data_IF_454573910221
#
_entry.id   IF_454573910221
#
_cell.length_a   1.000
_cell.length_b   1.000
_cell.length_c   1.000
_cell.angle_alpha   90.00
_cell.angle_beta   90.00
_cell.angle_gamma   90.00
#
_symmetry.space_group_name_H-M   'P 1'
#
loop_
_entity.id
_entity.type
_entity.pdbx_description
1 polymer ?
#
# COMPACT_ATOMS: atom_id res chain seq x y z
N UNK A 1 2.62 22.71 -2.23
CA UNK A 1 2.29 22.35 -3.71
C UNK A 1 3.22 20.96 -3.55
N UNK A 2 1.59 19.68 -3.78
CA UNK A 2 2.15 18.55 -3.50
C UNK A 2 2.35 18.52 -4.71
N UNK A 3 3.62 17.60 -5.00
CA UNK A 3 4.15 17.61 -6.06
C UNK A 3 3.17 16.72 -7.41
N UNK A 4 2.04 15.95 -7.00
CA UNK A 4 1.88 15.23 -7.88
C UNK A 4 0.45 15.54 -7.55
N UNK A 5 -0.39 16.07 -6.81
CA UNK A 5 -1.76 16.42 -6.08
C UNK A 5 -2.36 14.85 -5.81
N UNK A 6 -1.68 13.83 -5.03
CA UNK A 6 -2.09 13.06 -4.51
C UNK A 6 -2.71 13.18 -2.93
N UNK A 7 -4.02 12.89 -2.66
CA UNK A 7 -4.40 13.21 -1.10
C UNK A 7 -3.42 12.51 -0.33
N UNK A 8 -2.93 13.49 1.16
CA UNK A 8 -2.18 13.24 2.25
C UNK A 8 -2.40 11.54 2.71
N UNK A 9 -1.62 10.83 2.61
CA UNK A 9 -1.22 9.42 3.24
C UNK A 9 -0.96 9.46 4.93
N UNK A 10 -1.41 8.96 5.51
CA UNK A 10 -0.77 8.10 6.37
C UNK A 10 0.82 7.41 6.21
N UNK A 11 1.71 7.80 6.75
CA UNK A 11 2.97 7.42 6.09
C UNK A 11 3.66 6.56 7.08
N UNK A 12 4.25 5.45 6.82
CA UNK A 12 4.88 4.35 7.50
C UNK A 12 3.93 3.28 9.30
N UNK A 13 2.73 3.34 8.47
CA UNK A 13 1.81 2.99 10.02
C UNK A 13 2.06 1.26 9.71
N UNK A 14 1.16 0.70 11.00
CA UNK A 14 1.25 -0.28 11.51
C UNK A 14 -0.45 -0.27 11.24
N UNK A 15 -0.94 -1.38 10.56
CA UNK A 15 -2.69 -2.05 10.30
C UNK A 15 -2.85 -3.03 11.01
N UNK A 16 -4.05 -2.59 12.09
CA UNK A 16 -4.07 -4.31 12.42
C UNK A 16 -5.91 -4.38 12.55
N UNK A 17 -6.51 -5.38 12.81
CA UNK A 17 -7.90 -5.62 12.92
C UNK A 17 -8.52 -5.15 14.58
N UNK A 18 -9.64 -4.94 14.42
CA UNK A 18 -10.31 -4.73 16.07
C UNK A 18 -9.92 -5.98 16.63
N UNK A 19 -9.45 -5.92 17.95
CA UNK A 19 -8.82 -6.74 18.64
C UNK A 19 -7.38 -7.18 18.58
N UNK A 20 -6.77 -5.82 18.21
CA UNK A 20 -5.01 -6.26 18.18
C UNK A 20 -4.36 -7.06 17.31
N UNK A 21 -4.91 -7.70 16.53
CA UNK A 21 -4.14 -8.49 15.70
C UNK A 21 -3.72 -7.49 14.54
N UNK A 22 -2.40 -7.93 14.42
CA UNK A 22 -1.71 -7.06 13.35
C UNK A 22 -1.57 -7.85 11.91
N UNK A 23 -1.76 -6.88 11.01
CA UNK A 23 -1.89 -7.06 10.02
C UNK A 23 -0.84 -6.31 8.96
N UNK A 24 0.25 -6.14 9.96
CA UNK A 24 1.71 -5.53 9.28
C UNK A 24 1.54 -4.01 8.80
N UNK A 25 3.20 -3.96 9.10
CA UNK A 25 3.59 -2.46 8.11
C UNK A 25 3.08 -1.95 6.40
N UNK A 26 2.81 -0.76 6.42
CA UNK A 26 2.90 -0.14 4.78
C UNK A 26 3.35 1.18 5.14
N UNK A 27 4.33 1.81 3.94
CA UNK A 27 4.92 2.42 3.73
C UNK A 27 4.24 3.78 3.19
N UNK A 28 2.72 3.63 3.04
CA UNK A 28 1.91 4.50 2.77
C UNK A 28 0.73 4.28 2.36
N UNK A 29 -0.82 4.92 3.19
CA UNK A 29 -2.36 4.48 3.60
C UNK A 29 -3.37 5.59 3.56
N UNK A 30 -4.14 5.38 2.74
CA UNK A 30 -4.82 5.93 2.28
C UNK A 30 -6.11 5.74 3.50
N UNK A 31 -6.78 6.08 4.01
CA UNK A 31 -7.69 5.74 4.92
C UNK A 31 -9.69 5.25 4.17
N UNK A 32 -9.19 6.70 3.66
CA UNK A 32 -10.96 6.81 2.80
C UNK A 32 -11.08 5.55 1.76
N UNK A 33 -9.78 5.64 1.06
CA UNK A 33 -9.73 4.96 -0.07
C UNK A 33 -9.01 3.40 -0.01
N UNK A 34 -9.22 3.26 1.21
CA UNK A 34 -8.43 1.65 2.04
C UNK A 34 -7.43 1.37 1.20
N UNK A 35 -6.29 2.40 0.84
CA UNK A 35 -5.37 1.71 -0.24
C UNK A 35 -3.79 1.58 0.58
N UNK A 36 -3.23 0.87 0.27
CA UNK A 36 -1.86 1.25 0.83
C UNK A 36 -1.35 0.79 -0.52
N UNK A 37 0.61 1.36 0.06
CA UNK A 37 1.77 1.03 -1.04
C UNK A 37 2.64 0.67 -0.21
N UNK A 38 3.53 -0.30 -0.63
CA UNK A 38 4.10 -1.33 -0.20
C UNK A 38 5.57 -1.11 -1.07
N UNK A 39 6.44 -0.56 -0.35
CA UNK A 39 8.10 -0.57 -0.94
C UNK A 39 8.55 -1.83 -0.70
N UNK A 40 8.70 -2.69 -1.68
CA UNK A 40 9.37 -3.97 -1.68
C UNK A 40 10.90 -4.11 -2.14
N UNK A 41 11.31 -4.57 -1.55
CA UNK A 41 12.84 -4.98 -1.99
C UNK A 41 12.89 -6.44 -2.46
N UNK A 42 13.39 -6.34 -4.07
CA UNK A 42 13.59 -7.50 -4.38
C UNK A 42 13.90 -8.91 -3.37
N UNK A 43 13.63 -9.86 -3.83
CA UNK A 43 14.60 -10.91 -2.86
C UNK A 43 15.80 -11.32 -3.65
N UNK A 44 16.90 -11.88 -3.46
CA UNK A 44 18.29 -12.35 -3.81
C UNK A 44 17.63 -13.27 -4.91
N UNK A 45 17.48 -12.62 -6.66
CA UNK A 45 17.01 -13.37 -7.50
C UNK A 45 16.95 -12.28 -8.46
N UNK A 46 16.83 -10.92 -8.23
CA UNK A 46 16.37 -10.12 -9.29
C UNK A 46 15.21 -9.28 -9.66
N UNK A 47 14.87 -8.02 -10.48
CA UNK A 47 13.62 -7.25 -10.64
C UNK A 47 13.05 -8.08 -10.75
N UNK A 48 11.34 -8.10 -9.61
CA UNK A 48 10.54 -8.89 -10.12
C UNK A 48 10.50 -10.25 -9.60
N UNK A 49 11.59 -10.34 -8.78
CA UNK A 49 11.54 -11.82 -7.64
C UNK A 49 10.93 -11.12 -6.37
N UNK A 50 9.62 -10.85 -6.00
CA UNK A 50 9.02 -11.04 -4.84
C UNK A 50 9.19 -11.90 -3.64
N UNK A 51 9.89 -10.93 -2.47
CA UNK A 51 10.24 -12.22 -1.15
C UNK A 51 8.52 -12.96 -1.15
N UNK A 52 8.89 -14.26 -0.56
CA UNK A 52 7.69 -14.86 -0.47
C UNK A 52 6.98 -14.23 0.87
N UNK A 53 8.15 -13.70 1.31
CA UNK A 53 7.00 -12.84 2.97
C UNK A 53 6.18 -11.82 2.96
N UNK A 54 6.54 -11.07 1.50
CA UNK A 54 6.01 -9.71 1.29
C UNK A 54 4.85 -10.19 -0.07
N UNK A 55 4.76 -11.12 -0.61
CA UNK A 55 3.68 -11.65 -0.81
C UNK A 55 2.49 -12.19 -0.44
N UNK A 56 3.36 -13.04 0.58
CA UNK A 56 2.14 -13.08 1.48
C UNK A 56 1.34 -12.17 2.44
N UNK A 57 2.00 -11.27 2.35
CA UNK A 57 1.77 -9.99 3.19
C UNK A 57 0.97 -9.27 2.52
N UNK A 58 0.92 -9.11 0.89
CA UNK A 58 -0.10 -8.54 0.14
C UNK A 58 -1.38 -9.08 0.16
N UNK A 59 -1.39 -10.65 -0.03
CA UNK A 59 -2.27 -11.04 0.04
C UNK A 59 -2.85 -10.99 0.83
N UNK A 60 -2.30 -11.14 2.45
CA UNK A 60 -3.45 -10.65 3.56
C UNK A 60 -3.97 -9.70 3.96
N UNK A 61 -3.17 -8.42 3.33
CA UNK A 61 -4.14 -7.25 3.23
C UNK A 61 -5.08 -7.03 1.95
N UNK A 62 -4.73 -7.75 0.84
CA UNK A 62 -6.12 -7.57 -0.23
C UNK A 62 -7.31 -8.66 -0.09
N UNK A 63 -7.16 -9.82 1.00
CA UNK A 63 -8.22 -10.15 1.07
C UNK A 63 -8.83 -9.76 2.20
N UNK A 64 -8.77 -8.69 3.27
CA UNK A 64 -9.68 -7.93 3.54
C UNK A 64 -10.01 -6.89 3.29
N UNK A 65 -9.78 -6.74 1.71
CA UNK A 65 -10.34 -5.59 1.11
C UNK A 65 -9.34 -4.12 1.27
N UNK A 66 -8.33 -4.16 1.16
CA UNK A 66 -7.36 -3.40 1.34
C UNK A 66 -6.14 -3.11 -0.05
N UNK A 67 -6.86 -2.26 -1.03
CA UNK A 67 -5.93 -2.20 -2.19
C UNK A 67 -4.57 -2.01 -2.08
N UNK A 68 -3.81 -2.77 -2.42
CA UNK A 68 -2.44 -3.46 -1.93
C UNK A 68 -1.62 -2.73 -3.25
N UNK A 69 -1.03 -1.98 -3.58
CA UNK A 69 0.24 -1.27 -4.62
C UNK A 69 1.23 -1.15 -4.14
N UNK A 70 2.07 -2.89 -4.43
CA UNK A 70 3.34 -2.85 -4.88
C UNK A 70 4.22 -2.18 -5.39
N UNK A 71 5.51 -1.55 -4.74
CA UNK A 71 6.46 -0.94 -6.08
C UNK A 71 7.83 -1.04 -5.51
N UNK A 72 8.67 -0.92 -6.16
CA UNK A 72 10.34 -1.23 -5.61
C UNK A 72 10.81 0.33 -5.45
N UNK A 73 11.36 0.79 -4.38
CA UNK A 73 12.44 1.91 -4.28
C UNK A 73 12.88 2.19 -5.52
N UNK A 74 13.44 1.53 -6.26
CA UNK A 74 14.12 1.59 -7.54
C UNK A 74 12.77 2.63 -8.45
N UNK A 75 11.88 1.94 -9.04
CA UNK A 75 10.17 2.37 -9.94
C UNK A 75 10.13 3.81 -9.03
N UNK A 76 10.15 3.58 -8.07
CA UNK A 76 9.80 5.35 -7.20
C UNK A 76 11.06 6.04 -7.66
N UNK A 77 12.08 5.53 -7.72
CA UNK A 77 12.99 6.89 -8.26
C UNK A 77 13.38 7.21 -9.41
N UNK A 78 13.26 5.96 -9.98
CA UNK A 78 13.26 5.90 -12.24
C UNK A 78 11.86 6.75 -12.38
N UNK A 79 11.17 6.50 -12.28
CA UNK A 79 9.63 7.50 -12.60
C UNK A 79 8.63 7.66 -11.31
N UNK A 80 8.90 8.84 -11.02
CA UNK A 80 8.02 9.20 -9.65
C UNK A 80 6.72 9.76 -10.38
N UNK A 81 6.42 9.90 -11.64
CA UNK A 81 5.03 10.96 -12.03
C UNK A 81 4.64 9.42 -12.68
N UNK A 82 5.08 8.23 -13.18
CA UNK A 82 4.42 7.24 -13.04
C UNK A 82 3.68 6.22 -12.26
N UNK A 83 4.27 6.31 -10.88
CA UNK A 83 4.23 5.88 -9.38
C UNK A 83 3.37 6.84 -9.01
N UNK A 84 3.32 7.62 -9.32
CA UNK A 84 1.74 8.62 -9.32
C UNK A 84 0.45 8.72 -9.82
N UNK A 85 0.77 8.49 -11.05
CA UNK A 85 -0.35 7.98 -11.97
C UNK A 85 -1.31 6.91 -11.72
N UNK A 86 -0.15 5.65 -11.65
CA UNK A 86 -0.70 4.60 -10.73
C UNK A 86 -1.27 4.83 -9.06
N UNK A 87 -0.86 5.30 -8.42
CA UNK A 87 -1.60 5.63 -7.53
C UNK A 87 -2.92 6.62 -7.40
N UNK A 88 -2.64 7.23 -8.01
CA UNK A 88 -4.19 8.27 -8.59
C UNK A 88 -5.09 7.16 -8.94
N UNK A 89 -4.75 6.38 -10.18
CA UNK A 89 -5.77 5.45 -10.77
C UNK A 89 -6.20 4.39 -9.77
N UNK A 90 -5.82 4.37 -8.85
CA UNK A 90 -5.73 2.81 -7.60
C UNK A 90 -6.64 3.83 -6.63
N UNK A 91 -6.46 4.92 -6.30
CA UNK A 91 -7.76 5.57 -5.30
C UNK A 91 -8.67 6.18 -5.86
N UNK A 92 -8.54 6.55 -7.16
CA UNK A 92 -10.09 6.79 -7.88
C UNK A 92 -11.03 5.51 -7.87
N UNK A 93 -10.04 4.14 -8.39
CA UNK A 93 -10.79 2.63 -8.27
C UNK A 93 -11.17 2.20 -7.04
N UNK A 94 -10.64 2.69 -6.05
CA UNK A 94 -10.96 2.45 -4.67
C UNK A 94 -12.45 2.81 -4.28
N UNK A 95 -12.87 4.08 -4.51
CA UNK A 95 -14.33 4.25 -4.05
C UNK A 95 -15.12 3.82 -4.97
N UNK A 96 -15.03 2.97 -6.05
CA UNK A 96 -15.86 1.89 -6.35
C UNK A 96 -16.47 1.04 -6.06
N UNK A 97 -15.36 0.31 -5.02
CA UNK A 97 -15.63 -0.85 -3.97
C UNK A 97 -16.25 -0.64 -2.59
N UNK A 98 -17.09 -1.61 -2.37
CA UNK A 98 -17.68 -1.82 -1.03
C UNK A 98 -16.85 -1.54 0.09
N UNK A 99 -17.11 -1.04 1.17
CA UNK A 99 -16.75 -1.38 2.27
C UNK A 99 -15.88 -2.17 2.73
N UNK A 100 -14.12 -1.87 3.05
CA UNK A 100 -13.80 -3.18 3.69
C UNK A 100 -13.88 -3.01 4.89
N UNK A 101 -13.36 -4.16 5.83
CA UNK A 101 -13.05 -4.63 7.21
C UNK A 101 -12.61 -3.50 7.72
N UNK A 102 -13.23 -2.91 8.98
CA UNK A 102 -12.83 -1.84 9.99
C UNK A 102 -11.76 -2.07 10.21
N UNK A 103 -10.19 -1.46 10.00
CA UNK A 103 -8.94 -1.77 10.53
C UNK A 103 -8.52 -0.62 11.51
N UNK A 104 -7.62 -0.59 12.22
CA UNK A 104 -6.84 0.24 13.29
C UNK A 104 -5.61 0.55 12.71
N UNK A 105 -5.22 1.78 12.43
CA UNK A 105 -4.20 2.06 12.12
C UNK A 105 -3.74 2.61 13.24
N UNK A 106 -2.27 2.31 13.43
CA UNK A 106 -1.19 3.19 14.47
C UNK A 106 -0.30 3.87 13.37
N UNK A 107 0.37 4.75 14.26
CA UNK A 107 0.98 5.25 14.01
C UNK A 107 2.56 4.59 14.23
N UNK A 108 4.17 4.48 13.67
CA UNK A 108 4.83 3.88 14.03
C UNK A 108 6.05 5.01 14.41
#
# INVERSE_FOLDING_TARGET
>A
MYAYALPDPLWNVDLKLPGGTPLGRVDAYWTEQCTAVLLEVPADGGPGNEAPACAARRDHLERLGITVIPMTPRELRDDPDRQATVIRTALLAALDRDPPAYVVVLPH
#
